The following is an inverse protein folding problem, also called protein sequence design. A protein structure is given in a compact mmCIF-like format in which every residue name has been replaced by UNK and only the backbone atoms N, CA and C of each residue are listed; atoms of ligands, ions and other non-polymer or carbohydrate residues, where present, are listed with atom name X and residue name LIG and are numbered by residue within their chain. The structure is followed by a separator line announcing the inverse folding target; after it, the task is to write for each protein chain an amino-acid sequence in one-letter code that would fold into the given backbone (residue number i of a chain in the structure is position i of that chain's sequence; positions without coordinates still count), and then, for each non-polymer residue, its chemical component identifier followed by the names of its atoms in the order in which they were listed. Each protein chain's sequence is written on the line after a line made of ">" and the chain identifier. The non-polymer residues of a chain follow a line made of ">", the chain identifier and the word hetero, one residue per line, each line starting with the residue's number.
data_IF_039098691819
#
_entry.id   IF_039098691819
#
_cell.length_a   1.000
_cell.length_b   1.000
_cell.length_c   1.000
_cell.angle_alpha   90.00
_cell.angle_beta   90.00
_cell.angle_gamma   90.00
#
_symmetry.space_group_name_H-M   'P 1'
#
loop_
_entity.id
_entity.type
_entity.pdbx_description
1 polymer ?
#
# COMPACT_ATOMS: atom_id res chain seq x y z
N UNK A 1 -82.49 14.40 32.70
CA UNK A 1 -81.96 14.58 31.52
C UNK A 1 -80.21 13.67 31.75
N UNK A 2 -80.56 12.96 30.67
CA UNK A 2 -79.58 11.72 30.49
C UNK A 2 -78.51 12.91 29.69
N UNK A 3 -77.09 12.88 30.14
CA UNK A 3 -76.43 12.82 28.94
C UNK A 3 -75.22 11.42 28.09
N UNK A 4 -75.78 11.07 27.32
CA UNK A 4 -75.12 9.92 26.60
C UNK A 4 -73.50 10.45 26.46
N UNK A 5 -72.22 10.23 26.48
CA UNK A 5 -71.01 10.21 26.61
C UNK A 5 -70.85 9.27 25.31
N UNK A 6 -70.41 9.46 24.12
CA UNK A 6 -70.01 8.86 22.85
C UNK A 6 -68.57 8.84 22.78
N UNK A 7 -67.50 7.77 23.23
CA UNK A 7 -66.42 7.70 23.10
C UNK A 7 -66.19 7.29 21.31
N UNK A 8 -65.60 7.95 20.90
CA UNK A 8 -64.90 7.61 19.59
C UNK A 8 -63.16 7.27 19.57
N UNK A 9 -63.44 5.87 19.40
CA UNK A 9 -62.45 4.92 18.89
C UNK A 9 -61.47 5.19 17.86
N UNK A 10 -60.49 6.19 17.98
CA UNK A 10 -59.28 6.51 16.85
C UNK A 10 -58.61 5.34 16.20
N UNK A 11 -58.98 4.44 15.59
CA UNK A 11 -57.82 3.55 15.17
C UNK A 11 -56.66 4.13 14.90
N UNK A 12 -55.17 4.36 14.81
CA UNK A 12 -54.05 4.50 14.70
C UNK A 12 -53.49 3.60 13.48
N UNK A 13 -53.65 3.41 12.35
CA UNK A 13 -53.18 2.39 11.30
C UNK A 13 -51.73 2.65 11.45
N UNK A 14 -50.62 1.92 12.12
CA UNK A 14 -49.12 1.92 12.19
C UNK A 14 -48.82 1.01 10.75
N UNK A 15 -48.66 2.23 10.00
CA UNK A 15 -47.38 1.33 8.71
C UNK A 15 -46.36 1.16 8.80
N UNK A 16 -45.94 -0.03 9.36
CA UNK A 16 -44.97 -0.74 9.06
C UNK A 16 -44.07 -0.31 7.64
N UNK A 17 -43.27 0.51 6.96
CA UNK A 17 -42.33 0.26 6.22
C UNK A 17 -41.12 -0.73 6.49
N UNK A 18 -40.81 -1.76 5.72
CA UNK A 18 -39.67 -2.78 5.87
C UNK A 18 -39.22 -2.22 4.68
N UNK A 19 -38.09 -1.35 5.28
CA UNK A 19 -37.24 -1.00 4.14
C UNK A 19 -36.41 -2.24 3.81
N UNK A 20 -36.16 -2.87 3.13
CA UNK A 20 -35.02 -3.42 2.06
C UNK A 20 -33.86 -3.23 2.42
N UNK A 21 -33.59 -3.69 3.33
CA UNK A 21 -31.44 -4.00 3.21
C UNK A 21 -31.03 -4.62 2.89
N UNK A 22 -30.45 -4.49 1.67
CA UNK A 22 -29.71 -5.06 0.75
C UNK A 22 -28.38 -5.01 1.14
N UNK A 23 -28.33 -6.44 1.69
CA UNK A 23 -26.95 -6.39 1.85
C UNK A 23 -26.01 -6.68 1.00
N UNK A 24 -24.83 -5.74 1.55
CA UNK A 24 -23.76 -5.67 0.14
C UNK A 24 -23.33 -6.94 0.37
N UNK A 25 -23.43 -7.84 -1.23
CA UNK A 25 -22.41 -8.92 -1.77
C UNK A 25 -21.11 -9.04 -1.15
N UNK A 26 -20.70 -10.03 -0.82
CA UNK A 26 -19.06 -10.09 -0.11
C UNK A 26 -18.04 -9.77 -1.19
N UNK A 27 -17.08 -9.26 -0.97
CA UNK A 27 -16.27 -8.94 -2.06
C UNK A 27 -15.45 -10.26 -2.84
N UNK A 28 -16.03 -9.93 -4.44
CA UNK A 28 -15.71 -11.22 -5.04
C UNK A 28 -14.14 -11.43 -4.81
N UNK A 29 -14.02 -13.14 -4.73
CA UNK A 29 -11.68 -13.49 -4.41
C UNK A 29 -11.70 -12.96 -5.98
N UNK A 30 -9.85 -12.09 -5.76
CA UNK A 30 -9.16 -11.72 -6.65
C UNK A 30 -8.53 -12.58 -8.15
N UNK A 31 -9.04 -11.90 -9.11
CA UNK A 31 -8.75 -12.73 -10.30
C UNK A 31 -7.56 -12.63 -11.21
N UNK A 32 -6.45 -13.00 -10.70
CA UNK A 32 -5.10 -12.86 -11.45
C UNK A 32 -5.52 -12.13 -13.02
N UNK A 33 -6.00 -13.04 -13.79
CA UNK A 33 -6.12 -13.44 -15.02
C UNK A 33 -6.59 -12.12 -15.55
N UNK A 34 -7.90 -11.22 -14.86
CA UNK A 34 -8.26 -10.16 -15.03
C UNK A 34 -7.46 -8.99 -14.20
N UNK A 35 -6.69 -9.06 -13.62
CA UNK A 35 -5.49 -8.42 -13.22
C UNK A 35 -4.70 -8.41 -14.26
N UNK A 36 -3.86 -9.43 -15.19
CA UNK A 36 -2.86 -9.49 -16.19
C UNK A 36 -3.34 -8.35 -16.93
N UNK A 37 -4.81 -7.96 -17.24
CA UNK A 37 -5.56 -7.14 -17.95
C UNK A 37 -5.38 -5.75 -18.19
N UNK A 38 -5.40 -5.76 -16.64
CA UNK A 38 -5.20 -4.25 -15.95
C UNK A 38 -3.91 -3.86 -16.18
N UNK A 39 -2.79 -4.41 -15.99
CA UNK A 39 -1.56 -4.79 -15.53
C UNK A 39 -0.71 -4.24 -17.08
N UNK A 40 -1.29 -4.64 -18.19
CA UNK A 40 -0.86 -4.44 -19.65
C UNK A 40 -1.48 -3.49 -19.97
N UNK A 41 -2.94 -3.14 -19.72
CA UNK A 41 -3.04 -1.85 -20.47
C UNK A 41 -3.18 -0.69 -19.91
N UNK A 42 -2.90 -0.87 -18.38
CA UNK A 42 -3.29 0.42 -17.56
C UNK A 42 -1.58 0.72 -17.10
N UNK A 43 -0.62 -0.16 -16.30
CA UNK A 43 0.42 -0.15 -15.99
C UNK A 43 1.92 -0.81 -16.15
N UNK A 44 1.24 -1.27 -17.47
CA UNK A 44 2.33 -1.61 -18.32
C UNK A 44 3.86 -0.41 -18.37
N UNK A 45 3.43 0.33 -18.83
CA UNK A 45 4.45 1.84 -19.66
C UNK A 45 5.03 1.84 -18.37
N UNK A 46 4.84 2.16 -17.08
CA UNK A 46 6.01 2.56 -16.31
C UNK A 46 6.39 1.29 -15.77
N UNK A 47 5.58 0.46 -15.22
CA UNK A 47 6.35 -0.88 -13.73
C UNK A 47 6.35 -1.67 -14.81
N UNK A 48 6.56 -1.95 -16.04
CA UNK A 48 6.85 -3.51 -17.08
C UNK A 48 5.33 -4.10 -16.87
N UNK A 49 5.21 -5.29 -18.00
CA UNK A 49 3.85 -5.99 -18.26
C UNK A 49 4.10 -7.15 -17.17
N UNK A 50 5.25 -7.81 -16.46
CA UNK A 50 5.65 -8.31 -15.11
C UNK A 50 5.71 -7.72 -14.03
N UNK A 51 5.76 -6.27 -13.64
CA UNK A 51 5.85 -5.42 -13.06
C UNK A 51 7.47 -5.55 -12.47
N UNK A 52 8.40 -5.60 -13.44
CA UNK A 52 9.40 -5.69 -13.44
C UNK A 52 9.93 -4.15 -13.99
N UNK A 53 9.87 -2.96 -13.05
CA UNK A 53 10.24 -1.67 -14.04
C UNK A 53 11.68 -1.47 -14.52
N UNK A 54 11.54 -1.00 -15.58
CA UNK A 54 13.32 -0.25 -16.30
C UNK A 54 13.74 0.81 -15.57
N UNK A 55 12.97 1.29 -15.06
CA UNK A 55 12.92 2.53 -14.34
C UNK A 55 13.13 3.12 -13.10
N UNK A 56 14.22 3.45 -12.40
CA UNK A 56 14.28 3.53 -11.21
C UNK A 56 13.39 4.32 -9.87
N UNK A 57 12.70 5.22 -11.01
CA UNK A 57 11.69 6.12 -10.32
C UNK A 57 10.44 5.51 -10.01
N UNK A 58 10.12 3.90 -11.06
CA UNK A 58 9.08 3.96 -10.72
C UNK A 58 9.11 1.93 -10.15
N UNK A 59 8.44 1.88 -8.96
CA UNK A 59 9.30 0.66 -8.19
C UNK A 59 8.28 -0.63 -9.08
N UNK A 60 9.59 -1.69 -8.90
CA UNK A 60 8.94 -2.91 -9.59
C UNK A 60 7.52 -3.20 -8.14
N UNK A 61 6.69 -3.57 -8.91
CA UNK A 61 5.97 -4.53 -8.55
C UNK A 61 5.52 -6.05 -8.31
N UNK A 62 6.40 -6.80 -9.13
CA UNK A 62 6.65 -8.10 -9.39
C UNK A 62 6.92 -8.73 -7.91
N UNK A 63 5.93 -9.93 -7.13
CA UNK A 63 6.41 -10.28 -6.42
C UNK A 63 6.07 -9.50 -4.65
N UNK A 64 5.33 -8.12 -5.29
CA UNK A 64 5.01 -7.87 -3.45
C UNK A 64 3.77 -8.30 -3.31
N UNK A 65 3.30 -8.43 -1.95
CA UNK A 65 2.29 -8.84 -1.44
C UNK A 65 1.02 -8.23 -1.52
N UNK A 66 0.14 -8.52 -2.19
CA UNK A 66 -1.03 -8.33 -3.15
C UNK A 66 -2.02 -7.06 -2.09
N UNK A 67 -2.24 -7.47 -0.83
CA UNK A 67 -2.41 -6.76 0.01
C UNK A 67 -2.33 -5.51 0.23
N UNK A 68 -0.70 -5.33 -0.15
CA UNK A 68 -0.57 -4.01 -0.12
C UNK A 68 -0.26 -3.08 -1.15
N UNK A 69 -0.47 -4.14 -2.24
CA UNK A 69 -0.52 -3.32 -3.96
C UNK A 69 -1.91 -3.00 -3.71
N UNK A 70 -3.21 -3.85 -3.33
CA UNK A 70 -4.34 -3.05 -3.15
C UNK A 70 -4.41 -1.59 -1.96
N UNK A 71 -3.84 -1.63 -1.14
CA UNK A 71 -3.69 -0.67 -0.34
C UNK A 71 -3.45 0.61 -0.72
N UNK A 72 -2.05 0.19 -1.35
CA UNK A 72 -1.34 1.66 -2.41
C UNK A 72 -2.12 2.21 -3.11
N UNK A 73 -3.31 1.27 -3.86
CA UNK A 73 -3.94 2.05 -5.29
C UNK A 73 -4.84 2.59 -4.55
N UNK A 74 -5.66 2.30 -3.62
CA UNK A 74 -6.51 2.86 -2.67
C UNK A 74 -6.35 4.22 -2.04
N UNK A 75 -5.06 3.98 -1.49
CA UNK A 75 -4.50 5.48 -1.23
C UNK A 75 -4.15 7.06 -2.07
N UNK A 76 -4.01 6.04 -3.22
CA UNK A 76 -3.52 7.17 -4.61
C UNK A 76 -4.63 7.62 -4.41
N UNK A 77 -6.29 6.89 -4.76
CA UNK A 77 -7.29 7.02 -4.96
C UNK A 77 -8.29 7.99 -4.21
N UNK A 78 -8.37 9.19 -4.92
CA UNK A 78 -9.61 10.19 -4.52
C UNK A 78 -10.72 9.39 -4.15
N UNK A 79 -11.56 9.83 -2.86
CA UNK A 79 -12.75 9.33 -2.59
C UNK A 79 -13.34 10.11 -1.92
N UNK A 80 -14.87 10.29 -2.38
CA UNK A 80 -16.17 11.14 -2.23
C UNK A 80 -15.71 12.06 -2.12
N UNK A 81 -14.56 12.80 -3.18
CA UNK A 81 -14.41 14.24 -2.87
C UNK A 81 -12.95 14.52 -1.53
N UNK A 82 -12.62 13.60 -0.84
CA UNK A 82 -11.63 13.63 -0.29
C UNK A 82 -10.07 13.68 -1.29
N UNK A 83 -8.88 14.72 -0.93
CA UNK A 83 -7.86 14.07 -1.18
C UNK A 83 -6.77 12.81 -0.88
N UNK A 84 -6.47 12.44 -2.02
CA UNK A 84 -5.72 10.81 -1.82
C UNK A 84 -4.76 11.34 -0.87
N UNK A 85 -4.97 9.95 0.21
CA UNK A 85 -4.19 9.62 1.60
C UNK A 85 -2.69 9.71 0.83
N UNK A 86 -2.59 9.00 -0.03
CA UNK A 86 -0.94 9.03 -0.74
C UNK A 86 -0.88 10.25 -1.77
N UNK A 87 -0.08 10.87 -2.15
CA UNK A 87 0.16 12.06 -2.96
C UNK A 87 1.35 11.34 -3.52
N UNK A 88 0.98 11.84 -4.82
CA UNK A 88 1.76 11.44 -6.00
C UNK A 88 1.25 11.70 -7.19
N UNK A 89 1.24 12.72 -7.60
CA UNK A 89 0.65 13.22 -9.06
C UNK A 89 0.26 12.52 -10.39
N UNK A 90 1.17 11.41 -10.93
CA UNK A 90 1.01 10.38 -11.82
C UNK A 90 0.48 9.77 -11.44
N UNK A 91 0.59 8.91 -10.23
CA UNK A 91 -0.42 7.85 -9.40
C UNK A 91 -1.94 7.68 -9.02
N UNK A 92 -1.91 9.31 -8.64
CA UNK A 92 -3.37 9.38 -8.30
C UNK A 92 -4.27 9.73 -9.43
N UNK A 93 -3.84 9.66 -10.54
CA UNK A 93 -4.54 9.90 -11.93
C UNK A 93 -4.46 8.13 -12.60
N UNK A 94 -3.66 7.83 -12.35
CA UNK A 94 -3.31 6.15 -12.75
C UNK A 94 -4.99 5.71 -11.70
N UNK A 95 -4.89 5.89 -10.34
CA UNK A 95 -5.89 5.18 -9.41
C UNK A 95 -7.15 5.54 -9.78
N UNK A 96 -7.41 6.76 -10.27
CA UNK A 96 -8.60 7.26 -10.26
C UNK A 96 -9.76 6.30 -10.81
N UNK A 97 -8.96 5.96 -12.14
CA UNK A 97 -10.34 5.27 -13.00
C UNK A 97 -10.44 3.37 -12.61
N UNK A 98 -9.41 3.19 -11.73
CA UNK A 98 -10.04 1.89 -11.24
C UNK A 98 -10.89 1.65 -10.03
N UNK A 99 -11.54 -0.08 -10.09
CA UNK A 99 -12.29 0.06 -9.32
C UNK A 99 -11.78 -0.72 -8.29
N UNK A 100 -12.74 -0.86 -7.42
CA UNK A 100 -12.06 -1.89 -5.91
C UNK A 100 -11.96 -3.28 -6.90
N UNK A 101 -12.56 -3.75 -7.78
CA UNK A 101 -12.09 -4.85 -7.83
C UNK A 101 -11.33 -5.04 -8.67
N UNK A 102 -10.70 -4.44 -10.17
CA UNK A 102 -9.63 -3.72 -10.66
C UNK A 102 -8.01 -3.57 -9.61
N UNK A 103 -8.28 -3.60 -8.20
CA UNK A 103 -7.24 -2.88 -7.66
C UNK A 103 -6.82 -4.27 -7.01
N UNK A 104 -7.69 -5.39 -6.57
CA UNK A 104 -7.76 -6.17 -6.00
C UNK A 104 -7.06 -7.34 -6.94
N UNK A 105 -7.82 -7.11 -8.17
CA UNK A 105 -6.97 -8.16 -9.20
C UNK A 105 -5.72 -7.70 -10.00
N UNK A 106 -5.45 -6.89 -9.85
CA UNK A 106 -4.27 -6.75 -10.48
C UNK A 106 -2.79 -6.57 -9.36
N UNK A 107 -3.59 -6.11 -8.19
CA UNK A 107 -2.49 -6.38 -6.78
C UNK A 107 -2.61 -7.84 -6.79
N UNK A 108 -3.22 -9.02 -6.95
CA UNK A 108 -3.07 -10.58 -7.16
C UNK A 108 -2.37 -11.35 -8.41
N UNK A 109 -2.91 -10.56 -9.51
CA UNK A 109 -1.31 -10.70 -10.71
C UNK A 109 0.09 -10.38 -10.05
N UNK A 110 0.66 -8.93 -9.85
CA UNK A 110 1.78 -8.70 -9.58
C UNK A 110 2.27 -9.78 -8.23
N UNK A 111 1.23 -9.93 -7.37
CA UNK A 111 2.01 -11.32 -6.17
C UNK A 111 2.61 -12.20 -6.69
N UNK A 112 1.61 -13.30 -7.94
CA UNK A 112 2.43 -13.66 -8.23
C UNK A 112 3.68 -13.72 -9.93
N UNK A 113 3.91 -13.07 -10.16
CA UNK A 113 4.94 -12.36 -10.86
C UNK A 113 6.36 -12.65 -10.08
N UNK A 114 7.61 -12.81 -10.79
CA UNK A 114 8.94 -12.88 -10.18
C UNK A 114 9.88 -11.55 -10.19
N UNK A 115 10.41 -11.28 -9.41
CA UNK A 115 11.04 -9.99 -9.10
C UNK A 115 11.76 -10.30 -10.04
N UNK A 116 12.66 -9.32 -10.54
CA UNK A 116 14.14 -9.33 -11.17
C UNK A 116 14.50 -8.62 -9.99
N UNK A 117 15.52 -8.84 -8.98
CA UNK A 117 16.47 -8.09 -7.80
C UNK A 117 17.23 -6.93 -8.64
N UNK A 118 17.51 -5.90 -8.14
CA UNK A 118 18.53 -5.20 -8.27
C UNK A 118 19.76 -5.79 -7.27
N UNK A 119 21.07 -5.00 -7.70
CA UNK A 119 22.30 -5.55 -6.95
C UNK A 119 22.48 -4.13 -5.96
N UNK A 120 23.48 -4.00 -4.81
CA UNK A 120 23.71 -3.55 -4.00
C UNK A 120 24.87 -2.58 -5.14
N UNK A 121 25.27 -1.21 -5.31
CA UNK A 121 26.29 -1.00 -6.24
C UNK A 121 27.12 -0.27 -5.59
N UNK A 122 27.53 0.11 -4.40
CA UNK A 122 28.19 0.82 -3.86
C UNK A 122 28.84 0.07 -2.29
N UNK A 123 29.91 -0.60 -2.41
CA UNK A 123 30.65 -1.56 -1.99
C UNK A 123 30.74 -0.56 -0.56
N UNK A 124 31.04 0.46 -0.30
CA UNK A 124 31.67 0.99 0.91
C UNK A 124 30.70 1.32 1.77
N UNK A 125 29.38 1.09 1.44
CA UNK A 125 27.90 1.40 2.08
C UNK A 125 27.15 -0.08 2.55
N UNK A 126 27.94 -0.84 1.68
CA UNK A 126 26.70 -2.30 2.50
C UNK A 126 27.05 -2.53 3.70
N UNK A 127 28.25 -2.47 4.21
CA UNK A 127 28.44 -2.93 5.69
C UNK A 127 27.68 -2.20 7.01
N UNK A 128 27.18 -1.01 6.15
CA UNK A 128 26.62 0.28 7.20
C UNK A 128 24.90 -0.19 6.96
N UNK A 129 24.55 -0.46 5.57
CA UNK A 129 23.23 -0.64 5.06
C UNK A 129 23.16 -1.42 6.04
N UNK A 130 23.68 -3.35 5.67
CA UNK A 130 23.32 -4.38 6.32
C UNK A 130 23.56 -4.19 7.47
N UNK A 131 24.23 -3.39 8.39
CA UNK A 131 24.02 -3.03 9.82
C UNK A 131 22.69 -2.46 10.25
N UNK A 132 22.11 -1.46 9.82
CA UNK A 132 21.02 -0.68 9.89
C UNK A 132 19.79 -1.57 9.46
N UNK A 133 19.97 -2.41 8.33
CA UNK A 133 18.53 -3.28 8.15
C UNK A 133 18.48 -4.61 9.37
N UNK A 134 19.76 -5.21 9.65
CA UNK A 134 19.55 -6.40 10.49
C UNK A 134 19.44 -5.87 11.70
N UNK A 135 20.22 -4.62 12.29
CA UNK A 135 20.24 -4.58 14.15
C UNK A 135 19.66 -3.28 13.92
N UNK A 136 19.43 -2.20 13.10
CA UNK A 136 18.63 -0.71 13.54
C UNK A 136 19.99 -0.32 14.15
N UNK A 137 19.71 1.47 14.75
CA UNK A 137 20.34 2.10 15.21
C UNK A 137 19.87 2.20 17.01
N UNK A 138 20.84 1.70 17.38
CA UNK A 138 20.26 1.72 18.95
C UNK A 138 20.10 3.14 19.48
N UNK A 139 21.12 4.07 19.28
CA UNK A 139 21.68 5.23 19.80
C UNK A 139 20.36 6.12 19.53
N UNK A 140 19.84 5.98 18.33
CA UNK A 140 18.89 6.43 17.71
C UNK A 140 17.38 6.38 17.96
N UNK A 141 17.49 5.05 18.68
CA UNK A 141 16.25 4.18 18.59
C UNK A 141 15.36 4.06 17.34
N UNK A 142 16.51 3.86 16.12
CA UNK A 142 15.78 3.00 14.84
C UNK A 142 15.65 1.27 14.92
N UNK A 143 14.86 0.79 15.07
CA UNK A 143 14.77 -0.61 14.67
C UNK A 143 15.17 -1.23 13.65
N UNK A 144 15.63 -2.73 13.76
CA UNK A 144 15.83 -3.40 12.87
C UNK A 144 14.80 -3.46 11.29
N UNK A 145 15.11 -3.09 10.46
CA UNK A 145 14.73 -2.66 9.44
C UNK A 145 13.75 -4.08 9.10
N UNK A 146 14.87 -5.40 9.46
CA UNK A 146 14.46 -6.78 9.28
C UNK A 146 13.47 -7.16 10.01
N UNK A 147 13.32 -6.72 11.57
CA UNK A 147 11.99 -7.12 12.30
C UNK A 147 10.52 -6.92 12.12
N UNK A 148 10.40 -6.09 10.75
CA UNK A 148 8.93 -5.78 10.18
C UNK A 148 8.79 -6.38 8.45
N UNK A 149 10.16 -5.98 7.85
CA UNK A 149 10.32 -6.12 6.44
C UNK A 149 10.61 -8.08 6.41
N UNK A 150 11.01 -8.56 7.39
CA UNK A 150 11.85 -9.91 7.42
C UNK A 150 13.05 -9.56 7.66
N UNK A 151 14.21 -10.96 7.54
CA UNK A 151 15.44 -11.16 7.43
C UNK A 151 15.82 -10.79 6.07
N UNK A 152 14.75 -11.28 5.19
CA UNK A 152 15.33 -11.77 3.11
C UNK A 152 14.75 -10.15 2.55
N UNK A 153 13.86 -9.64 3.45
CA UNK A 153 12.79 -8.39 2.76
C UNK A 153 11.85 -8.63 2.31
N UNK A 154 11.09 -9.78 2.66
CA UNK A 154 10.11 -10.49 1.61
C UNK A 154 8.97 -10.06 2.16
N UNK A 155 8.97 -9.29 3.40
CA UNK A 155 7.72 -8.80 3.91
C UNK A 155 6.99 -9.61 4.41
N UNK A 156 5.92 -9.20 5.56
CA UNK A 156 5.34 -9.91 6.53
C UNK A 156 3.67 -9.50 5.88
N UNK A 157 2.81 -10.05 5.11
CA UNK A 157 1.62 -9.96 5.24
C UNK A 157 0.55 -9.45 6.37
N UNK A 158 -0.63 -8.59 6.27
CA UNK A 158 -0.78 -7.76 5.24
C UNK A 158 0.48 -6.69 5.27
N UNK A 159 0.57 -5.99 6.33
CA UNK A 159 1.07 -4.71 6.90
C UNK A 159 2.68 -3.75 6.19
N UNK A 160 3.27 -5.15 6.26
CA UNK A 160 4.55 -4.93 5.91
C UNK A 160 5.00 -5.21 4.37
N UNK A 161 5.38 -4.46 3.90
CA UNK A 161 5.89 -4.67 2.14
C UNK A 161 7.00 -5.59 2.08
N UNK A 162 7.11 -6.41 0.75
CA UNK A 162 8.55 -6.51 0.86
C UNK A 162 9.62 -5.37 -0.24
N UNK A 163 10.44 -4.94 0.59
CA UNK A 163 11.24 -4.80 0.10
C UNK A 163 12.33 -4.81 -0.66
N UNK A 164 12.98 -6.42 -1.02
CA UNK A 164 14.30 -6.74 -1.13
C UNK A 164 13.85 -7.05 -3.06
N UNK A 165 15.50 -6.70 -3.13
CA UNK A 165 15.27 -6.52 -4.58
C UNK A 165 15.25 -5.30 -5.33
N UNK A 166 14.26 -4.37 -4.14
CA UNK A 166 13.76 -2.82 -5.43
C UNK A 166 14.90 -2.11 -5.47
N UNK A 167 14.42 -1.55 -6.57
CA UNK A 167 15.41 -0.08 -6.69
C UNK A 167 15.87 0.53 -5.44
N UNK A 168 17.42 0.96 -5.23
CA UNK A 168 17.71 1.85 -4.01
C UNK A 168 17.16 3.16 -4.04
N UNK A 169 17.10 3.91 -5.18
CA UNK A 169 16.71 5.23 -5.65
C UNK A 169 15.48 5.20 -5.36
N UNK A 170 14.44 4.58 -5.12
CA UNK A 170 13.25 4.30 -4.78
C UNK A 170 12.84 4.54 -3.58
N UNK A 171 13.71 3.16 -2.97
CA UNK A 171 13.45 3.01 -1.45
C UNK A 171 14.05 4.50 -0.80
N UNK A 172 15.42 4.75 -1.09
CA UNK A 172 15.84 6.06 -0.51
C UNK A 172 14.55 7.38 -0.59
N UNK A 173 13.89 7.33 -2.13
CA UNK A 173 12.97 8.57 -1.93
C UNK A 173 11.68 8.02 -0.85
N UNK A 174 11.65 6.97 -1.03
CA UNK A 174 10.27 6.41 -0.08
C UNK A 174 10.80 6.86 1.07
N UNK A 175 11.81 6.67 2.21
CA UNK A 175 12.11 6.85 3.37
C UNK A 175 12.29 8.84 3.46
N UNK A 176 13.46 9.10 2.30
CA UNK A 176 12.79 10.67 2.40
C UNK A 176 11.57 11.27 2.75
N UNK A 177 10.99 10.30 1.73
CA UNK A 177 8.98 11.19 1.86
C UNK A 177 8.61 10.77 3.17
N UNK A 178 9.08 10.04 4.22
CA UNK A 178 8.48 9.41 4.90
C UNK A 178 8.91 10.22 6.17
N UNK A 179 10.06 10.62 6.21
CA UNK A 179 10.67 11.61 6.81
C UNK A 179 10.49 12.74 7.03
N UNK A 180 10.04 13.60 5.86
CA UNK A 180 8.93 14.82 5.85
C UNK A 180 7.80 14.78 5.89
N UNK A 181 7.57 13.61 5.52
CA UNK A 181 5.91 13.65 6.03
C UNK A 181 5.03 13.71 4.78
N UNK A 182 5.62 13.84 3.65
CA UNK A 182 4.85 14.07 2.50
C UNK A 182 4.62 12.80 2.17
N UNK A 183 4.79 11.38 2.33
CA UNK A 183 4.22 10.59 2.92
C UNK A 183 4.35 10.09 3.96
N UNK A 184 2.52 9.79 4.28
CA UNK A 184 1.82 9.83 5.70
C UNK A 184 0.67 8.73 5.71
N UNK A 185 0.78 7.55 5.06
CA UNK A 185 -0.26 6.81 4.81
C UNK A 185 0.55 5.28 5.18
N UNK A 186 1.16 5.67 5.94
CA UNK A 186 1.93 4.06 6.83
C UNK A 186 0.65 4.30 8.18
N UNK A 187 0.49 2.66 8.58
CA UNK A 187 -0.29 2.65 9.60
C UNK A 187 0.69 3.29 11.29
N UNK A 188 -0.02 3.42 11.79
CA UNK A 188 0.40 4.30 13.03
C UNK A 188 1.43 5.14 12.65
N UNK A 189 1.95 5.58 11.78
CA UNK A 189 3.24 6.49 11.79
C UNK A 189 4.45 5.57 11.75
N UNK A 190 4.85 4.23 11.33
CA UNK A 190 5.66 3.76 11.99
C UNK A 190 6.80 3.76 11.12
N UNK A 191 6.76 3.80 9.50
CA UNK A 191 7.74 4.53 9.01
C UNK A 191 8.32 5.58 8.68
N UNK A 192 7.61 6.42 8.98
CA UNK A 192 7.38 7.86 9.44
C UNK A 192 8.18 8.12 10.78
N UNK A 193 7.97 7.49 11.93
CA UNK A 193 8.94 7.73 12.58
C UNK A 193 9.99 6.81 12.95
N UNK A 194 10.51 6.00 12.22
CA UNK A 194 11.61 5.24 11.61
C UNK A 194 12.54 6.46 10.98
N UNK A 195 12.02 6.65 9.68
CA UNK A 195 12.62 7.53 9.07
C UNK A 195 13.16 8.98 9.41
N UNK A 196 12.26 9.32 10.26
CA UNK A 196 13.03 10.89 10.94
C UNK A 196 13.93 10.54 11.70
N UNK A 197 14.57 9.74 12.27
CA UNK A 197 15.76 9.26 13.17
C UNK A 197 16.94 9.24 12.06
N UNK A 198 16.84 9.00 10.90
CA UNK A 198 17.81 8.45 9.87
C UNK A 198 18.71 9.63 9.18
N UNK A 199 19.60 10.17 8.93
CA UNK A 199 20.70 10.90 8.18
C UNK A 199 20.44 10.44 6.62
N UNK A 200 20.57 11.28 5.68
CA UNK A 200 20.34 11.16 4.02
C UNK A 200 21.62 9.99 4.04
N UNK A 201 22.93 9.77 4.83
CA UNK A 201 24.35 8.75 4.40
C UNK A 201 23.29 7.41 4.93
N UNK A 202 22.59 7.19 5.77
CA UNK A 202 21.99 5.78 6.36
C UNK A 202 20.89 5.67 5.63
N UNK A 203 19.70 6.69 5.13
CA UNK A 203 18.89 6.25 4.64
C UNK A 203 19.56 5.36 2.88
N UNK A 204 20.44 6.20 1.92
CA UNK A 204 21.21 5.93 1.12
C UNK A 204 22.12 4.35 1.34
N UNK A 205 22.58 4.26 2.25
CA UNK A 205 23.66 2.99 2.68
C UNK A 205 22.42 1.82 2.48
N UNK A 206 20.84 2.15 3.36
CA UNK A 206 20.29 0.96 3.59
C UNK A 206 19.43 1.21 2.37
N UNK A 207 19.58 1.82 1.28
CA UNK A 207 18.63 1.71 0.25
C UNK A 207 19.02 0.68 -0.47
N UNK A 208 20.56 1.11 -0.80
CA UNK A 208 21.87 0.15 -1.85
C UNK A 208 21.47 -1.48 -1.51
N UNK A 209 21.58 -1.31 0.43
CA UNK A 209 21.89 -3.02 0.92
C UNK A 209 20.50 -3.26 0.68
N UNK A 210 19.06 -3.26 0.63
CA UNK A 210 18.08 -3.53 0.68
C UNK A 210 17.69 -3.80 -0.87
N UNK A 211 18.57 -2.89 -1.94
CA UNK A 211 18.34 -3.50 -3.55
C UNK A 211 18.82 -5.11 -3.92
N UNK A 212 20.15 -5.36 -3.13
CA UNK A 212 20.98 -5.89 -3.05
C UNK A 212 20.34 -7.35 -1.97
N UNK A 213 19.53 -7.41 -1.80
CA UNK A 213 18.98 -8.44 -0.63
C UNK A 213 18.53 -9.18 -0.96
N UNK A 214 18.34 -11.06 -0.47
CA UNK A 214 17.91 -11.87 -1.16
C UNK A 214 17.62 -12.96 -0.40
#
# INVERSE_FOLDING_TARGET
>A
MNFRLALLAGSVVASLTAGLVVAAEPPSKADPAKGQTTATTVCAACHGADGNSAVPINPKLAAQIPAYIEKQLHDFKADGGKEPVRKNAIMNGMAAGLTPEMMRDVAAFYGTQRIKPEAAKNKELVELGQKIYRAGISEKGVPACASCHGPKGEGVPAQYPRVAGQFAEYTEAQLKLFRSGERANDPNRMMAATATKLSDQEIHAVSDYIAGLR
#
